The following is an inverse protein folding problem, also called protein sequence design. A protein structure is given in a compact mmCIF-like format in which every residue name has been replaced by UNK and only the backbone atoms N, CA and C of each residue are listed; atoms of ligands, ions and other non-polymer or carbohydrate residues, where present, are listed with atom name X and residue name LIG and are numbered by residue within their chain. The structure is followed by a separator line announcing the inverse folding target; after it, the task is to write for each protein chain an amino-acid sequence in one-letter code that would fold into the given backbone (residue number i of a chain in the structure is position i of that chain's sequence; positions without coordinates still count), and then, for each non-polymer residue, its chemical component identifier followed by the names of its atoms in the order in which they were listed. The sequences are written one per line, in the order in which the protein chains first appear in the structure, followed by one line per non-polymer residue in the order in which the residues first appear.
data_IF_217548168960
#
_entry.id   IF_217548168960
#
_cell.length_a   1.000
_cell.length_b   1.000
_cell.length_c   1.000
_cell.angle_alpha   90.00
_cell.angle_beta   90.00
_cell.angle_gamma   90.00
#
_symmetry.space_group_name_H-M   'P 1'
#
loop_
_entity.id
_entity.type
_entity.pdbx_description
1 polymer ?
#
# COMPACT_ATOMS: atom_id res chain seq x y z
N UNK A 7 -5.84 11.46 -0.17
CA UNK A 7 -5.48 10.18 0.42
C UNK A 7 -3.98 10.01 0.40
N UNK A 8 -3.30 10.45 1.47
CA UNK A 8 -1.84 10.40 1.56
C UNK A 8 -1.32 8.99 1.84
N UNK A 9 -0.08 8.76 1.46
CA UNK A 9 0.56 7.49 1.74
C UNK A 9 1.64 7.70 2.80
N UNK A 10 1.33 7.32 4.04
CA UNK A 10 2.26 7.47 5.15
C UNK A 10 3.51 6.63 4.97
N UNK A 11 4.67 7.14 5.42
CA UNK A 11 5.97 6.47 5.25
C UNK A 11 5.93 5.00 5.66
N UNK A 12 6.42 4.16 4.78
CA UNK A 12 6.31 2.73 4.99
C UNK A 12 5.19 2.12 4.18
N UNK A 13 4.72 2.85 3.18
CA UNK A 13 3.71 2.35 2.26
C UNK A 13 4.20 2.44 0.82
N UNK A 14 4.01 1.37 0.08
CA UNK A 14 4.37 1.34 -1.33
C UNK A 14 3.25 0.70 -2.13
N UNK A 15 3.08 1.15 -3.37
CA UNK A 15 2.08 0.59 -4.25
C UNK A 15 2.76 -0.02 -5.47
N UNK A 16 2.48 -1.29 -5.71
CA UNK A 16 3.15 -2.03 -6.75
C UNK A 16 2.15 -2.60 -7.75
N UNK A 17 2.50 -2.56 -9.02
CA UNK A 17 1.64 -3.11 -10.05
C UNK A 17 2.09 -4.52 -10.45
N UNK A 18 1.13 -5.42 -10.57
CA UNK A 18 1.41 -6.79 -10.97
C UNK A 18 1.22 -6.92 -12.48
N UNK A 19 1.62 -8.05 -13.05
CA UNK A 19 1.52 -8.25 -14.50
C UNK A 19 0.06 -8.14 -14.97
N UNK A 20 -0.87 -8.47 -14.09
CA UNK A 20 -2.30 -8.41 -14.41
C UNK A 20 -2.76 -6.97 -14.64
N UNK A 21 -1.90 -6.01 -14.32
CA UNK A 21 -2.28 -4.61 -14.43
C UNK A 21 -2.93 -4.11 -13.17
N UNK A 22 -2.90 -4.94 -12.13
CA UNK A 22 -3.47 -4.61 -10.84
C UNK A 22 -2.43 -3.92 -9.97
N UNK A 23 -2.89 -3.06 -9.08
CA UNK A 23 -2.00 -2.38 -8.16
C UNK A 23 -2.29 -2.81 -6.72
N UNK A 24 -1.33 -3.48 -6.09
CA UNK A 24 -1.48 -3.89 -4.71
C UNK A 24 -0.63 -3.01 -3.81
N UNK A 25 -1.11 -2.80 -2.60
CA UNK A 25 -0.46 -1.87 -1.68
C UNK A 25 0.29 -2.62 -0.59
N UNK A 26 1.54 -2.29 -0.45
CA UNK A 26 2.41 -3.00 0.47
C UNK A 26 2.82 -2.09 1.62
N UNK A 27 2.36 -2.42 2.81
CA UNK A 27 2.81 -1.75 4.01
C UNK A 27 4.18 -2.31 4.37
N UNK A 28 5.22 -1.57 4.03
CA UNK A 28 6.60 -2.02 4.21
C UNK A 28 6.95 -2.16 5.68
N UNK A 29 6.24 -1.43 6.52
CA UNK A 29 6.52 -1.42 7.95
C UNK A 29 6.16 -2.74 8.59
N UNK A 30 5.01 -3.30 8.20
CA UNK A 30 4.54 -4.55 8.75
C UNK A 30 4.63 -5.69 7.74
N UNK A 31 5.19 -5.37 6.57
CA UNK A 31 5.35 -6.33 5.47
C UNK A 31 4.00 -6.89 5.02
N UNK A 32 2.99 -6.04 4.97
CA UNK A 32 1.64 -6.46 4.62
C UNK A 32 1.33 -6.14 3.16
N UNK A 33 0.81 -7.13 2.44
CA UNK A 33 0.37 -6.92 1.06
C UNK A 33 -1.15 -6.94 1.01
N UNK A 34 -1.74 -5.78 0.76
CA UNK A 34 -3.19 -5.63 0.81
C UNK A 34 -3.72 -4.83 -0.37
N UNK A 35 -4.98 -5.04 -0.70
CA UNK A 35 -5.63 -4.30 -1.76
C UNK A 35 -6.41 -3.13 -1.16
N UNK A 36 -5.75 -2.44 -0.25
CA UNK A 36 -6.36 -1.35 0.50
C UNK A 36 -5.50 -0.10 0.38
N UNK A 37 -6.09 0.95 -0.22
CA UNK A 37 -5.41 2.23 -0.36
C UNK A 37 -4.95 2.75 0.98
N UNK A 38 -3.68 3.22 1.06
CA UNK A 38 -3.13 3.78 2.29
C UNK A 38 -3.99 4.92 2.84
N UNK A 39 -4.59 4.67 3.99
CA UNK A 39 -5.46 5.63 4.62
C UNK A 39 -4.65 6.66 5.40
N UNK A 40 -5.35 7.68 5.90
CA UNK A 40 -4.71 8.70 6.72
C UNK A 40 -4.27 8.11 8.05
N UNK A 41 -3.05 7.56 8.04
CA UNK A 41 -2.46 6.87 9.18
C UNK A 41 -3.11 5.50 9.38
N UNK A 42 -2.28 4.48 9.55
CA UNK A 42 -2.77 3.15 9.85
C UNK A 42 -2.04 2.59 11.06
N UNK A 43 -2.80 2.19 12.06
CA UNK A 43 -2.22 1.64 13.28
C UNK A 43 -2.71 0.21 13.47
#
# INVERSE_FOLDING_TARGET
GSHGRSMPLPPGWERRTDVEGKVYYFNVRTLTTTWERPTIILE
#
